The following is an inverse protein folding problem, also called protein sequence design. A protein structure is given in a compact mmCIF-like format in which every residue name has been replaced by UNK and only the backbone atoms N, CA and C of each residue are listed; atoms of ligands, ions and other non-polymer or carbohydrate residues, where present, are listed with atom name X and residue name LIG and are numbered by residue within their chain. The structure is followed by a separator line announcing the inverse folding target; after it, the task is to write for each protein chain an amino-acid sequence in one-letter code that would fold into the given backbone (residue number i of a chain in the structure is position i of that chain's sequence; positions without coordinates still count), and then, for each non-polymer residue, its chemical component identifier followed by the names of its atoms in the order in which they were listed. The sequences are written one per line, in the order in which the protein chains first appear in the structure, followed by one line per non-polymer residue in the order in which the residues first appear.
data_IF_160186106030
#
_entry.id   IF_160186106030
#
_cell.length_a   1.000
_cell.length_b   1.000
_cell.length_c   1.000
_cell.angle_alpha   90.00
_cell.angle_beta   90.00
_cell.angle_gamma   90.00
#
_symmetry.space_group_name_H-M   'P 1'
#
loop_
_entity.id
_entity.type
_entity.pdbx_description
1 polymer ?
#
# COMPACT_ATOMS: atom_id res chain seq x y z
N UNK A 1 -14.03 10.19 3.66
CA UNK A 1 -12.86 10.72 3.11
C UNK A 1 -12.13 11.72 3.81
N UNK A 2 -11.45 11.26 4.57
CA UNK A 2 -9.87 12.37 5.02
C UNK A 2 -8.93 12.51 4.22
N UNK A 3 -7.93 13.24 3.83
CA UNK A 3 -7.14 14.00 3.09
C UNK A 3 -6.00 14.78 4.12
N UNK A 4 -5.15 14.53 3.63
CA UNK A 4 -3.58 15.49 4.03
C UNK A 4 -2.25 16.00 3.02
N UNK A 5 -2.09 16.46 3.13
CA UNK A 5 -0.53 17.40 2.26
C UNK A 5 0.33 16.56 2.90
N UNK A 6 1.23 16.58 1.37
CA UNK A 6 2.51 16.11 1.55
C UNK A 6 3.21 16.97 1.65
N UNK A 7 4.04 17.81 2.86
CA UNK A 7 5.02 18.73 2.19
C UNK A 7 6.46 18.14 2.46
N UNK A 8 7.08 17.14 1.75
CA UNK A 8 8.38 16.69 2.29
C UNK A 8 9.28 16.30 1.12
N UNK A 9 10.43 16.48 1.12
CA UNK A 9 10.98 15.66 -0.02
C UNK A 9 11.33 14.17 0.38
N UNK A 10 10.72 13.36 0.78
CA UNK A 10 10.76 11.98 0.52
C UNK A 10 10.54 11.75 -1.09
N UNK A 11 11.32 10.53 -1.25
CA UNK A 11 10.98 10.04 -2.61
C UNK A 11 9.47 9.59 -2.72
N UNK A 12 9.09 10.10 -4.17
CA UNK A 12 8.28 9.15 -4.26
C UNK A 12 7.46 8.05 -4.41
N UNK A 13 8.25 6.94 -4.41
CA UNK A 13 8.31 5.54 -4.16
C UNK A 13 8.40 5.39 -2.52
N UNK A 14 8.98 6.13 -1.76
CA UNK A 14 9.17 5.80 -0.27
C UNK A 14 7.34 6.35 0.08
N UNK A 15 6.55 7.38 -0.49
CA UNK A 15 5.86 8.38 -0.43
C UNK A 15 4.44 7.15 -0.54
N UNK A 16 4.55 6.11 -1.73
CA UNK A 16 3.74 5.28 -2.30
C UNK A 16 3.77 4.48 -1.37
N UNK A 17 5.06 3.39 -0.64
CA UNK A 17 5.14 2.52 0.08
C UNK A 17 4.14 2.84 1.41
N UNK A 18 4.27 4.19 1.63
CA UNK A 18 3.74 4.69 2.82
C UNK A 18 2.30 5.00 2.96
N UNK A 19 1.61 5.40 1.99
CA UNK A 19 0.11 5.35 1.46
C UNK A 19 0.15 3.91 1.41
N UNK A 20 0.58 2.84 0.57
CA UNK A 20 -0.16 1.28 1.00
C UNK A 20 -0.02 1.03 2.35
N UNK A 21 1.24 0.97 2.76
CA UNK A 21 1.38 0.48 4.51
C UNK A 21 0.66 0.92 5.75
N UNK A 22 0.49 1.97 6.24
CA UNK A 22 -0.16 2.37 7.00
C UNK A 22 -1.48 1.92 6.98
N UNK A 23 -2.73 2.23 5.62
CA UNK A 23 -3.54 1.65 5.66
C UNK A 23 -3.93 0.15 5.83
N UNK A 24 -3.47 -0.35 5.54
CA UNK A 24 -3.29 -1.82 5.11
C UNK A 24 -3.21 -2.29 7.02
N UNK A 25 -2.22 -1.59 7.20
CA UNK A 25 -1.57 -1.74 8.70
C UNK A 25 -2.93 -1.71 9.82
N UNK A 26 -3.56 -0.72 9.88
CA UNK A 26 -4.57 0.08 10.59
C UNK A 26 -5.55 -0.80 10.11
N UNK A 27 -6.13 -0.94 9.13
CA UNK A 27 -7.84 -1.95 9.03
C UNK A 27 -6.98 -3.19 9.52
N UNK A 28 -5.89 -4.40 9.17
CA UNK A 28 -5.57 -5.30 9.84
C UNK A 28 -5.95 -5.44 11.30
N UNK A 29 -5.87 -4.55 11.95
CA UNK A 29 -6.52 -4.29 13.19
C UNK A 29 -7.68 -4.49 14.13
N UNK A 30 -8.93 -4.24 12.84
CA UNK A 30 -10.17 -4.11 12.74
C UNK A 30 -10.61 -5.76 12.44
N UNK A 31 -9.72 -6.18 11.14
CA UNK A 31 -10.77 -7.25 10.08
C UNK A 31 -10.11 -8.26 10.66
N UNK A 32 -8.89 -7.90 11.61
CA UNK A 32 -7.71 -9.36 11.64
C UNK A 32 -7.18 -9.98 10.66
N UNK A 33 -6.88 -10.79 10.70
CA UNK A 33 -6.52 -11.94 9.47
C UNK A 33 -6.81 -11.98 7.67
N UNK A 34 -7.71 -11.47 7.96
CA UNK A 34 -8.75 -11.37 6.67
C UNK A 34 -7.66 -10.73 5.35
N UNK A 35 -7.46 -11.78 4.39
CA UNK A 35 -6.86 -11.46 3.12
C UNK A 35 -7.12 -10.24 2.71
N UNK A 36 -6.01 -9.24 2.70
CA UNK A 36 -5.49 -7.93 1.26
C UNK A 36 -5.41 -8.82 0.18
N UNK A 37 -6.68 -7.53 -0.85
CA UNK A 37 -6.79 -7.82 -2.31
C UNK A 37 -6.85 -6.13 -2.71
N UNK A 38 -5.81 -5.85 -3.60
CA UNK A 38 -6.16 -5.09 -4.35
C UNK A 38 -7.53 -5.36 -5.75
N UNK A 39 -8.42 -4.69 -5.44
CA UNK A 39 -9.38 -4.72 -6.76
C UNK A 39 -9.19 -3.79 -7.49
N UNK A 40 -8.30 -2.61 -7.57
CA UNK A 40 -8.24 -1.72 -9.27
C UNK A 40 -7.32 -0.95 -8.10
N UNK A 41 -6.71 -0.44 -9.39
CA UNK A 41 -5.41 0.63 -9.66
C UNK A 41 -5.82 1.35 -10.49
N UNK A 42 -6.03 2.70 -10.44
CA UNK A 42 -6.17 3.82 -11.68
C UNK A 42 -5.30 4.63 -11.68
N UNK A 43 -4.26 5.08 -13.00
CA UNK A 43 -3.44 5.92 -13.38
C UNK A 43 -4.24 6.75 -14.18
N UNK A 44 -3.52 7.81 -14.51
CA UNK A 44 -3.73 8.60 -15.37
C UNK A 44 -4.15 8.10 -16.98
N UNK A 45 -3.47 7.21 -17.35
CA UNK A 45 -3.01 5.85 -18.02
C UNK A 45 -3.74 5.17 -18.02
N UNK A 46 -3.81 4.36 -17.25
CA UNK A 46 -4.25 2.92 -17.04
C UNK A 46 -5.21 2.71 -16.02
N UNK A 47 -5.76 1.82 -16.51
CA UNK A 47 -6.57 1.38 -15.16
C UNK A 47 -6.36 -0.41 -14.90
N UNK A 48 -6.22 -1.06 -13.95
CA UNK A 48 -5.72 -2.35 -13.89
C UNK A 48 -6.53 -2.93 -12.86
N UNK A 49 -7.27 -4.31 -13.22
CA UNK A 49 -8.04 -4.56 -12.75
C UNK A 49 -7.36 -6.12 -12.73
N UNK A 50 -7.86 -7.28 -11.80
CA UNK A 50 -7.59 -8.63 -11.63
C UNK A 50 -7.85 -9.29 -12.71
N UNK A 51 -6.81 -10.26 -13.64
CA UNK A 51 -7.38 -11.07 -14.36
C UNK A 51 -8.12 -12.37 -14.23
N UNK A 52 -9.25 -12.39 -14.31
CA UNK A 52 -10.20 -13.54 -13.42
C UNK A 52 -10.33 -14.04 -12.46
N UNK A 53 -9.22 -14.97 -12.24
CA UNK A 53 -9.26 -15.22 -10.70
C UNK A 53 -8.28 -15.08 -10.34
N UNK A 54 -7.40 -14.32 -10.56
CA UNK A 54 -5.44 -14.35 -10.80
C UNK A 54 -6.13 -12.84 -9.55
N UNK A 55 -4.77 -12.76 -8.18
CA UNK A 55 -4.67 -11.21 -7.87
C UNK A 55 -4.10 -10.34 -8.67
N UNK A 56 -4.59 -9.38 -8.74
CA UNK A 56 -4.17 -8.00 -9.00
C UNK A 56 -3.09 -7.81 -7.90
N UNK A 57 -1.60 -7.89 -8.46
CA UNK A 57 -0.55 -7.50 -8.12
C UNK A 57 -0.29 -6.22 -8.50
N UNK A 58 1.19 -5.78 -7.52
CA UNK A 58 1.56 -4.41 -8.24
C UNK A 58 3.09 -4.82 -9.05
N UNK A 59 3.46 -5.50 -9.66
CA UNK A 59 3.91 -6.04 -10.65
C UNK A 59 5.03 -4.71 -10.95
N UNK A 60 6.06 -4.74 -11.71
CA UNK A 60 7.38 -3.89 -11.39
C UNK A 60 6.77 -2.88 -12.78
N UNK A 61 5.83 -3.42 -13.74
CA UNK A 61 5.53 -1.95 -14.91
C UNK A 61 4.28 -1.39 -14.10
N UNK A 62 3.19 -2.23 -13.67
CA UNK A 62 2.64 -0.95 -13.07
C UNK A 62 3.15 -0.04 -11.56
N UNK A 63 4.46 -1.20 -11.04
CA UNK A 63 4.57 0.28 -9.73
C UNK A 63 5.18 1.13 -10.63
N UNK A 64 6.16 1.15 -12.16
CA UNK A 64 6.85 2.10 -12.78
C UNK A 64 5.23 2.73 -13.55
N UNK A 65 4.41 2.61 -13.53
CA UNK A 65 3.50 3.60 -14.22
C UNK A 65 2.38 4.27 -13.10
N UNK A 66 2.42 3.84 -11.60
CA UNK A 66 1.83 4.63 -10.38
C UNK A 66 3.07 5.59 -9.96
N UNK A 67 4.52 4.96 -9.93
CA UNK A 67 5.27 6.13 -9.62
C UNK A 67 5.57 7.36 -10.74
N UNK A 68 5.53 6.87 -11.66
CA UNK A 68 5.47 7.81 -13.19
C UNK A 68 4.46 8.85 -13.19
N UNK A 69 3.24 8.24 -12.78
CA UNK A 69 1.77 9.31 -12.65
C UNK A 69 1.90 10.20 -11.34
N UNK A 70 2.46 9.52 -10.20
CA UNK A 70 2.32 10.56 -8.93
C UNK A 70 3.32 11.76 -9.40
N UNK A 71 4.65 11.61 -9.98
CA UNK A 71 5.75 12.20 -9.84
C UNK A 71 5.21 13.57 -11.03
N UNK A 72 4.35 12.42 -11.82
CA UNK A 72 3.74 14.08 -12.47
C UNK A 72 2.67 14.83 -12.19
N UNK A 73 2.68 14.76 -11.01
CA UNK A 73 1.39 15.05 -9.80
C UNK A 73 -0.27 14.85 -10.46
N UNK A 74 -0.09 13.20 -10.71
CA UNK A 74 -1.15 13.16 -11.38
C UNK A 74 -2.03 11.95 -9.92
N UNK A 75 -2.99 11.76 -10.03
CA UNK A 75 -3.94 11.18 -9.27
C UNK A 75 -3.95 9.82 -9.63
N UNK A 76 -3.78 8.43 -8.24
CA UNK A 76 -3.43 7.37 -8.52
C UNK A 76 -4.41 6.97 -7.32
N UNK A 77 -5.60 6.20 -8.11
CA UNK A 77 -6.48 6.06 -6.83
C UNK A 77 -5.99 3.73 -6.85
N UNK A 78 -6.29 3.82 -5.44
CA UNK A 78 -5.86 2.24 -5.52
C UNK A 78 -7.38 1.66 -4.69
N UNK A 79 -8.11 0.96 -5.23
CA UNK A 79 -9.54 0.24 -4.36
C UNK A 79 -9.22 -1.21 -3.74
N UNK A 80 -8.70 -1.23 -2.09
CA UNK A 80 -8.49 -2.56 -1.47
C UNK A 80 -9.01 -2.78 -0.78
N UNK A 81 -9.59 -4.41 -0.93
CA UNK A 81 -10.86 -4.98 0.07
C UNK A 81 -10.03 -5.70 0.85
N UNK A 82 -10.53 -5.42 2.35
CA UNK A 82 -9.88 -6.98 3.56
C UNK A 82 -11.15 -7.06 4.10
N UNK A 83 -11.22 -8.49 4.49
CA UNK A 83 -12.47 -9.23 5.06
C UNK A 83 -14.14 -7.91 4.57
N UNK A 84 -14.44 -7.34 5.63
CA UNK A 84 -14.83 -6.85 5.48
C UNK A 84 -15.21 -5.24 4.93
N UNK A 85 -14.22 -4.77 4.80
CA UNK A 85 -13.76 -3.34 4.82
C UNK A 85 -13.37 -3.08 3.56
N UNK A 86 -13.46 -1.76 3.03
CA UNK A 86 -12.97 -1.54 1.52
C UNK A 86 -12.47 -0.12 1.94
N UNK A 87 -11.32 0.34 1.52
CA UNK A 87 -10.30 1.31 1.89
C UNK A 87 -10.13 2.11 -0.09
N UNK A 88 -10.35 2.89 0.28
CA UNK A 88 -10.36 3.68 -1.24
C UNK A 88 -9.53 4.75 -1.21
N UNK A 89 -8.34 4.63 -1.16
CA UNK A 89 -6.73 5.37 -1.55
C UNK A 89 -6.48 6.20 -2.66
N UNK A 90 -6.23 7.72 -2.71
CA UNK A 90 -5.95 8.32 -3.85
C UNK A 90 -4.53 9.16 -3.25
N UNK A 91 -3.66 8.84 -4.38
CA UNK A 91 -1.96 9.25 -3.49
C UNK A 91 -2.10 10.27 -5.04
N UNK A 92 -0.99 11.21 -4.38
CA UNK A 92 -0.08 12.27 -5.46
C UNK A 92 1.21 12.16 -4.96
N UNK A 93 1.98 12.90 -5.15
CA UNK A 93 3.46 12.97 -4.66
C UNK A 93 3.35 14.30 -3.41
N UNK A 94 2.19 15.13 -3.80
CA UNK A 94 1.68 15.95 -2.71
C UNK A 94 0.86 15.80 -1.92
N UNK A 95 -0.37 14.76 -2.46
CA UNK A 95 -1.63 14.42 -1.40
C UNK A 95 -1.62 13.57 -0.97
N UNK A 96 -2.20 12.77 0.19
CA UNK A 96 -2.55 11.85 0.75
C UNK A 96 -4.54 11.54 0.72
N UNK A 97 -5.38 10.77 0.00
CA UNK A 97 -6.73 10.78 0.52
C UNK A 97 -6.97 9.28 0.77
N UNK A 98 -7.87 9.18 1.98
CA UNK A 98 -8.59 8.08 2.03
C UNK A 98 -9.61 7.75 2.32
N UNK A 99 -10.84 6.50 2.13
CA UNK A 99 -12.12 6.49 2.34
C UNK A 99 -12.48 5.37 2.98
N UNK A 100 -12.81 4.58 3.64
CA UNK A 100 -13.64 3.09 4.08
C UNK A 100 -15.10 3.53 4.53
N UNK A 101 -15.28 2.12 4.13
CA UNK A 101 -16.86 1.97 4.12
C UNK A 101 -17.68 1.63 4.95
N UNK A 102 -17.26 1.31 5.97
CA UNK A 102 -17.47 0.84 7.43
C UNK A 102 -17.17 1.52 8.58
N UNK A 103 -15.37 1.68 8.79
CA UNK A 103 -14.84 1.82 9.84
C UNK A 103 -14.66 3.44 9.37
N UNK A 104 -14.93 4.60 9.22
CA UNK A 104 -14.74 5.74 9.41
C UNK A 104 -14.00 6.38 9.89
N UNK A 105 -14.29 6.18 11.56
CA UNK A 105 -12.96 6.20 12.21
C UNK A 105 -11.71 6.15 11.91
N UNK A 106 -11.56 4.79 11.27
CA UNK A 106 -10.18 4.48 10.92
C UNK A 106 -9.39 5.57 9.46
N UNK A 107 -10.52 6.40 8.87
CA UNK A 107 -9.80 7.68 8.31
C UNK A 107 -8.53 8.48 8.89
N UNK A 108 -9.19 8.85 10.15
CA UNK A 108 -8.36 9.68 11.02
C UNK A 108 -7.74 9.11 11.56
N UNK A 109 -7.37 8.34 12.39
CA UNK A 109 -6.22 7.46 12.49
C UNK A 109 -5.14 7.06 11.57
N UNK A 110 -5.80 7.02 10.06
CA UNK A 110 -4.53 6.46 9.12
C UNK A 110 -4.16 8.15 8.67
N UNK A 111 -4.70 9.30 8.91
CA UNK A 111 -4.15 10.03 8.50
C UNK A 111 -3.85 10.91 9.68
N UNK A 112 -3.53 11.16 10.45
CA UNK A 112 -2.89 11.13 11.59
C UNK A 112 -1.69 10.59 11.71
N UNK A 113 -1.38 9.26 11.46
CA UNK A 113 -0.27 8.19 11.67
C UNK A 113 0.11 8.48 10.48
N UNK A 114 -0.06 9.03 9.08
CA UNK A 114 0.22 8.96 8.08
C UNK A 114 1.45 10.67 7.71
N UNK A 115 0.44 11.97 8.70
CA UNK A 115 1.37 12.94 9.20
C UNK A 115 2.64 12.59 10.07
N UNK A 116 1.93 12.02 11.02
CA UNK A 116 3.46 11.48 12.15
C UNK A 116 4.38 10.80 11.10
N UNK A 117 4.42 10.19 10.65
CA UNK A 117 5.76 9.59 9.83
C UNK A 117 5.79 10.10 8.63
N UNK A 118 5.25 10.96 8.20
CA UNK A 118 5.87 11.70 7.05
C UNK A 118 6.84 13.21 7.45
N UNK A 119 6.93 13.34 9.08
CA UNK A 119 7.69 14.48 9.68
C UNK A 119 9.25 13.37 9.74
N UNK A 120 9.04 11.85 9.67
CA UNK A 120 10.43 11.17 9.85
C UNK A 120 11.19 11.35 9.01
N UNK A 121 12.64 11.49 9.44
CA UNK A 121 13.94 11.30 8.17
C UNK A 121 13.70 9.79 7.80
N UNK A 122 13.59 9.04 8.91
CA UNK A 122 13.14 7.29 8.65
C UNK A 122 11.90 7.06 8.85
N UNK A 123 11.24 6.55 8.13
CA UNK A 123 10.25 6.11 8.74
C UNK A 123 10.13 4.89 9.09
N UNK A 124 9.35 4.69 10.48
CA UNK A 124 9.39 3.12 11.44
C UNK A 124 9.83 1.57 10.57
N UNK A 125 10.24 1.53 9.21
CA UNK A 125 10.02 0.99 8.62
C UNK A 125 11.44 0.11 9.89
N UNK A 126 10.88 -1.13 10.61
CA UNK A 126 11.18 -1.99 11.20
C UNK A 126 13.30 -2.46 10.39
N UNK A 127 14.10 -1.69 11.22
CA UNK A 127 15.48 -2.01 10.64
C UNK A 127 16.11 -3.47 10.74
N UNK A 128 15.44 -4.31 11.56
CA UNK A 128 15.25 -5.40 11.70
C UNK A 128 14.88 -6.57 11.02
N UNK A 129 14.22 -6.49 9.82
CA UNK A 129 13.90 -8.24 8.94
C UNK A 129 15.33 -8.67 8.83
N UNK A 130 15.25 -9.86 10.09
CA UNK A 130 16.27 -10.84 9.84
C UNK A 130 15.70 -11.99 9.21
N UNK A 131 16.11 -12.25 7.46
CA UNK A 131 15.82 -12.96 6.74
C UNK A 131 15.40 -14.28 8.18
N UNK A 132 14.33 -14.83 8.34
CA UNK A 132 14.17 -16.07 8.83
C UNK A 132 15.11 -17.21 7.86
N UNK A 133 16.10 -17.48 7.95
CA UNK A 133 16.98 -18.78 7.93
C UNK A 133 15.55 -19.54 7.08
N UNK A 134 15.03 -19.92 6.31
CA UNK A 134 14.62 -20.96 5.52
C UNK A 134 15.82 -22.10 5.55
N UNK A 135 15.40 -23.15 7.05
CA UNK A 135 16.23 -24.68 6.77
C UNK A 135 16.40 -24.82 5.16
N UNK A 136 17.58 -25.10 4.43
CA UNK A 136 17.34 -25.70 3.06
C UNK A 136 17.05 -27.01 3.77
N UNK A 137 16.10 -27.59 2.84
CA UNK A 137 15.98 -29.02 2.91
C UNK A 137 17.26 -29.98 2.89
N UNK A 138 18.05 -30.38 3.25
CA UNK A 138 19.33 -31.16 3.45
C UNK A 138 18.76 -32.88 3.37
N UNK A 139 18.21 -33.18 2.68
CA UNK A 139 18.82 -34.50 1.70
C UNK A 139 17.58 -34.30 0.51
N UNK A 140 17.45 -34.27 -0.68
CA UNK A 140 17.32 -34.70 -1.64
C UNK A 140 18.01 -34.44 -2.78
N UNK A 141 19.24 -35.42 -2.57
CA UNK A 141 20.09 -35.90 -4.15
C UNK A 141 20.56 -37.62 -3.56
N UNK A 142 20.03 -38.14 -4.29
CA UNK A 142 20.14 -39.96 -4.41
C UNK A 142 19.05 -40.64 -4.69
N UNK A 143 18.58 -40.32 -6.19
CA UNK A 143 18.37 -41.06 -7.07
C UNK A 143 19.71 -41.34 -7.98
N UNK A 144 20.30 -42.43 -8.17
CA UNK A 144 20.63 -43.44 -8.94
C UNK A 144 21.87 -44.33 -8.69
#
# INVERSE_FOLDING_TARGET
MKSMKIDNDLETKKKLVLGLFWPIRKTIKTEGCAPVRIKQIKTAKNTYLPEGRKLLKLSDEIFDDVVDSMQNNQEVEFEISMGNETIELKVMDESFSISTTKSPELEEEIVEKMELEMIRVTPDFCKTFVPKVFPRDSNRSKEL
#
